data_IF_496792783135
#
_entry.id   IF_496792783135
#
_cell.length_a   1.000
_cell.length_b   1.000
_cell.length_c   1.000
_cell.angle_alpha   90.00
_cell.angle_beta   90.00
_cell.angle_gamma   90.00
#
_symmetry.space_group_name_H-M   'P 1'
#
loop_
_entity.id
_entity.type
_entity.pdbx_description
1 polymer ?
#
# COMPACT_ATOMS: atom_id res chain seq x y z
N UNK A 1 -14.06 -24.99 -0.04
CA UNK A 1 -14.39 -24.33 -0.60
C UNK A 1 -13.36 -22.79 0.01
N UNK A 2 -14.02 -22.04 0.91
CA UNK A 2 -12.82 -21.18 0.98
C UNK A 2 -11.09 -20.93 1.74
N UNK A 3 -11.21 -22.42 2.33
CA UNK A 3 -9.45 -22.60 2.44
C UNK A 3 -8.95 -23.15 1.58
N UNK A 4 -9.31 -23.80 0.27
CA UNK A 4 -8.75 -23.62 -0.69
C UNK A 4 -8.57 -22.13 -1.43
N UNK A 5 -9.04 -21.47 -1.50
CA UNK A 5 -8.85 -19.93 -2.19
C UNK A 5 -7.59 -19.34 -1.28
N UNK A 6 -8.14 -19.27 -0.09
CA UNK A 6 -6.75 -19.00 0.93
C UNK A 6 -5.70 -19.71 0.85
N UNK A 7 -5.59 -20.75 0.73
CA UNK A 7 -4.62 -21.54 0.67
C UNK A 7 -4.21 -20.71 -0.64
N UNK A 8 -4.46 -21.34 -1.92
CA UNK A 8 -4.07 -20.65 -3.00
C UNK A 8 -3.57 -19.27 -3.31
N UNK A 9 -4.64 -18.31 -2.50
CA UNK A 9 -3.75 -17.05 -2.92
C UNK A 9 -2.98 -16.70 -1.85
N UNK A 10 -2.79 -17.18 -0.36
CA UNK A 10 -1.24 -17.20 0.04
C UNK A 10 -0.02 -17.92 -0.77
N UNK A 11 -0.31 -19.07 -1.26
CA UNK A 11 1.04 -19.62 -2.08
C UNK A 11 1.17 -18.91 -3.46
N UNK A 12 -0.09 -18.18 -3.97
CA UNK A 12 0.46 -16.74 -4.70
C UNK A 12 1.27 -15.96 -4.51
N UNK A 13 0.57 -15.46 -2.99
CA UNK A 13 1.55 -14.46 -3.08
C UNK A 13 2.67 -14.28 -2.36
N UNK A 14 3.25 -15.92 -1.96
CA UNK A 14 4.82 -16.28 -1.65
C UNK A 14 5.10 -16.58 -2.36
N UNK A 15 4.90 -16.99 -3.94
CA UNK A 15 5.24 -17.42 -5.26
C UNK A 15 5.57 -15.77 -5.77
N UNK A 16 5.12 -14.88 -5.95
CA UNK A 16 4.85 -13.40 -6.04
C UNK A 16 6.43 -12.91 -5.32
N UNK A 17 6.43 -13.17 -4.29
CA UNK A 17 7.15 -12.41 -2.95
C UNK A 17 8.83 -13.22 -3.47
N UNK A 18 8.65 -14.11 -3.72
CA UNK A 18 10.28 -14.78 -3.53
C UNK A 18 10.31 -14.63 -4.77
N UNK A 19 9.64 -14.67 -6.12
CA UNK A 19 9.86 -14.15 -7.40
C UNK A 19 10.02 -12.36 -7.71
N UNK A 20 9.80 -11.86 -6.85
CA UNK A 20 10.20 -10.56 -6.69
C UNK A 20 11.42 -10.58 -6.23
N UNK A 21 11.70 -10.91 -4.79
CA UNK A 21 12.76 -10.92 -4.38
C UNK A 21 14.00 -11.32 -5.14
N UNK A 22 13.79 -12.69 -5.61
CA UNK A 22 15.11 -13.00 -6.96
C UNK A 22 15.16 -11.70 -7.57
N UNK A 23 14.26 -11.30 -8.10
CA UNK A 23 14.60 -10.45 -9.49
C UNK A 23 15.31 -9.15 -8.70
N UNK A 24 15.06 -8.50 -7.69
CA UNK A 24 15.67 -7.50 -6.83
C UNK A 24 16.88 -8.11 -6.59
N UNK A 25 17.18 -9.13 -6.13
CA UNK A 25 18.47 -9.55 -5.64
C UNK A 25 19.97 -9.31 -6.95
N UNK A 26 18.76 -10.42 -8.40
CA UNK A 26 19.97 -10.45 -9.09
C UNK A 26 19.93 -8.65 -9.86
N UNK A 27 19.08 -8.05 -9.55
CA UNK A 27 18.87 -6.86 -10.33
C UNK A 27 19.93 -6.06 -10.05
N UNK A 28 20.22 -6.46 -8.22
CA UNK A 28 21.32 -5.61 -7.56
C UNK A 28 22.37 -6.29 -7.44
N UNK A 29 22.49 -7.35 -7.67
CA UNK A 29 23.90 -7.95 -8.06
C UNK A 29 24.55 -8.31 -9.15
N UNK A 30 23.68 -7.73 -10.25
CA UNK A 30 24.18 -7.07 -11.45
C UNK A 30 24.42 -5.66 -12.16
N UNK A 31 24.00 -4.46 -10.91
CA UNK A 31 23.96 -3.18 -10.80
C UNK A 31 25.18 -2.84 -10.93
N UNK A 32 25.95 -2.36 -11.60
CA UNK A 32 27.42 -1.26 -11.76
C UNK A 32 27.70 -0.66 -10.08
N UNK A 33 28.27 -1.33 -9.47
CA UNK A 33 28.56 -1.09 -8.38
C UNK A 33 29.28 -1.80 -7.25
N UNK A 34 30.20 -1.93 -6.64
CA UNK A 34 30.78 -3.07 -5.30
C UNK A 34 30.49 -2.48 -4.13
N UNK A 35 29.63 -3.01 -3.53
CA UNK A 35 28.97 -2.86 -2.00
C UNK A 35 30.38 -2.43 -1.32
N UNK A 36 31.44 -3.07 -1.38
CA UNK A 36 32.46 -2.68 -0.53
C UNK A 36 33.11 -1.75 -0.83
N UNK A 37 32.96 -1.40 -2.11
CA UNK A 37 33.60 -0.03 -2.47
C UNK A 37 32.70 1.12 -2.22
N UNK A 38 31.19 1.31 -2.23
CA UNK A 38 30.43 2.08 -1.95
C UNK A 38 30.90 2.12 -0.01
N UNK A 39 30.88 1.22 0.44
CA UNK A 39 30.81 1.57 2.08
C UNK A 39 32.76 1.87 2.56
N UNK A 40 33.15 1.58 2.10
CA UNK A 40 34.69 1.75 2.41
C UNK A 40 34.89 2.96 1.46
N UNK A 41 34.51 4.04 0.22
CA UNK A 41 35.00 4.60 -0.70
C UNK A 41 36.22 4.62 -1.04
N UNK A 42 36.11 5.62 -2.19
CA UNK A 42 37.05 5.36 -3.38
C UNK A 42 38.51 5.12 -2.86
N UNK A 43 39.03 5.71 -1.47
CA UNK A 43 40.07 5.62 -1.41
C UNK A 43 39.98 4.45 -0.57
N UNK A 44 40.01 3.43 -0.75
CA UNK A 44 39.84 2.02 0.25
C UNK A 44 41.05 1.40 -0.09
N UNK A 45 42.39 1.18 0.43
CA UNK A 45 43.00 0.01 0.05
C UNK A 45 42.27 -1.25 -0.82
N UNK A 46 43.64 -2.17 -1.36
CA UNK A 46 42.60 -3.02 -1.98
C UNK A 46 42.74 -4.07 -0.95
N UNK A 47 43.90 -4.09 -0.25
CA UNK A 47 43.53 -5.28 1.33
C UNK A 47 41.93 -4.90 1.53
N UNK A 48 41.94 -3.74 2.35
CA UNK A 48 40.21 -3.56 3.16
C UNK A 48 39.44 -3.53 1.90
N UNK A 49 39.24 -3.69 0.90
CA UNK A 49 38.19 -3.97 0.05
C UNK A 49 37.58 -5.52 0.22
N UNK A 50 39.43 -6.06 -0.50
CA UNK A 50 38.96 -7.97 -0.32
C UNK A 50 38.55 -8.62 1.36
N UNK A 51 39.01 -7.67 2.17
CA UNK A 51 38.57 -8.31 3.75
C UNK A 51 37.06 -8.36 3.61
N UNK A 52 36.54 -6.71 3.70
CA UNK A 52 35.16 -6.83 3.63
C UNK A 52 34.44 -7.84 2.35
N UNK A 53 34.95 -7.65 1.61
CA UNK A 53 34.04 -9.03 0.47
C UNK A 53 34.31 -10.32 0.85
N UNK A 54 34.94 -10.79 1.73
CA UNK A 54 35.19 -12.14 1.97
C UNK A 54 33.98 -12.10 3.39
N UNK A 55 34.04 -11.02 3.83
CA UNK A 55 33.52 -10.89 5.44
C UNK A 55 31.49 -10.96 5.28
N UNK A 56 31.39 -10.21 4.47
CA UNK A 56 30.35 -10.57 3.13
C UNK A 56 29.89 -10.81 2.35
N UNK A 57 30.53 -12.17 2.57
CA UNK A 57 30.69 -12.93 0.85
C UNK A 57 29.68 -12.70 -0.67
N UNK A 58 30.41 -11.56 0.05
CA UNK A 58 30.63 -10.92 -1.87
C UNK A 58 31.08 -11.60 -3.03
N UNK A 59 32.29 -12.21 -2.57
CA UNK A 59 33.25 -13.37 -3.72
C UNK A 59 32.36 -14.62 -3.97
N UNK A 60 31.14 -15.00 -3.16
CA UNK A 60 30.76 -16.11 -3.34
C UNK A 60 29.66 -15.78 -4.61
N UNK A 61 29.26 -16.79 -5.48
CA UNK A 61 28.26 -17.30 -6.70
C UNK A 61 26.93 -16.17 -5.79
N UNK A 62 26.54 -15.72 -6.45
CA UNK A 62 25.46 -14.87 -6.31
C UNK A 62 24.22 -15.55 -5.78
N UNK A 63 23.93 -17.28 -6.21
CA UNK A 63 23.02 -18.42 -6.14
C UNK A 63 23.42 -18.53 -4.51
N UNK A 64 24.40 -18.72 -4.15
CA UNK A 64 24.69 -19.24 -2.89
C UNK A 64 24.15 -18.24 -1.82
N UNK A 65 24.72 -16.68 -2.47
CA UNK A 65 24.58 -15.68 -1.51
C UNK A 65 23.02 -15.49 -1.40
N UNK A 66 21.90 -15.37 -2.56
CA UNK A 66 20.81 -15.31 -2.32
C UNK A 66 20.00 -16.54 -1.41
N UNK A 67 20.62 -17.69 -1.33
CA UNK A 67 20.18 -18.83 -0.42
C UNK A 67 20.50 -18.62 0.97
N UNK A 68 21.50 -18.13 0.86
CA UNK A 68 21.95 -18.42 2.84
C UNK A 68 21.26 -16.65 2.83
N UNK A 69 20.95 -15.54 2.34
CA UNK A 69 20.04 -14.37 2.81
C UNK A 69 18.72 -14.96 3.01
N UNK A 70 18.03 -15.77 2.16
CA UNK A 70 16.74 -16.40 2.19
C UNK A 70 16.64 -17.24 3.35
N UNK A 71 17.40 -17.81 3.68
CA UNK A 71 17.51 -18.86 5.10
C UNK A 71 17.81 -18.13 5.99
N UNK A 72 18.55 -16.84 6.18
CA UNK A 72 18.29 -16.14 7.13
C UNK A 72 16.81 -15.53 7.47
N UNK A 73 16.51 -15.05 6.43
CA UNK A 73 15.12 -14.30 6.59
C UNK A 73 14.40 -15.13 7.29
N UNK A 74 14.10 -15.99 6.28
CA UNK A 74 13.51 -17.53 6.85
C UNK A 74 13.40 -17.92 8.29
N UNK A 75 14.74 -17.25 9.19
CA UNK A 75 14.62 -17.90 10.52
C UNK A 75 14.51 -16.61 11.42
N UNK A 76 14.31 -15.28 10.50
CA UNK A 76 13.69 -13.84 11.57
C UNK A 76 15.14 -13.46 11.92
N UNK A 77 16.16 -13.58 10.77
CA UNK A 77 17.28 -12.87 10.67
C UNK A 77 17.98 -12.22 9.49
N UNK A 78 17.44 -10.53 9.09
CA UNK A 78 17.77 -10.57 8.26
C UNK A 78 19.31 -9.94 7.56
N UNK A 79 20.34 -10.22 8.53
CA UNK A 79 21.39 -9.52 8.56
C UNK A 79 21.59 -8.55 8.81
N UNK A 80 23.20 -8.02 8.15
CA UNK A 80 23.63 -6.92 8.93
C UNK A 80 23.95 -5.47 7.56
N UNK A 81 23.40 -4.47 7.65
CA UNK A 81 23.83 -3.53 6.28
C UNK A 81 25.35 -3.59 6.39
N UNK A 82 25.95 -3.50 5.22
CA UNK A 82 27.15 -3.36 4.45
C UNK A 82 27.44 -2.01 4.91
N UNK A 83 26.87 -1.08 4.58
CA UNK A 83 27.13 0.39 4.79
C UNK A 83 26.69 0.84 5.85
N UNK A 84 26.00 0.81 7.36
CA UNK A 84 25.99 0.88 8.07
C UNK A 84 26.49 0.16 9.44
N UNK A 85 26.60 -0.72 8.90
CA UNK A 85 26.92 -1.71 9.94
C UNK A 85 26.44 -2.51 11.01
N UNK A 86 24.77 -1.76 10.89
CA UNK A 86 24.20 -2.14 11.98
C UNK A 86 22.89 -3.36 11.36
N UNK A 87 22.36 -4.18 12.19
CA UNK A 87 21.05 -5.04 12.17
C UNK A 87 20.34 -4.28 10.63
N UNK A 88 20.04 -5.09 9.91
CA UNK A 88 18.72 -4.79 8.90
C UNK A 88 17.73 -4.58 9.44
N UNK A 89 17.31 -5.51 10.47
CA UNK A 89 16.07 -5.10 11.43
C UNK A 89 16.25 -4.15 11.77
N UNK A 90 17.06 -3.26 12.49
CA UNK A 90 16.82 -1.82 12.91
C UNK A 90 16.71 -0.84 12.68
N UNK A 91 16.85 -1.12 11.07
CA UNK A 91 16.62 0.05 10.16
C UNK A 91 15.10 -0.18 9.40
N UNK A 92 14.86 -1.17 9.17
CA UNK A 92 13.19 -1.74 8.81
C UNK A 92 12.50 -1.70 9.55
N UNK A 93 12.34 -2.32 11.06
CA UNK A 93 11.44 -2.06 11.84
C UNK A 93 10.69 -0.84 12.09
N UNK A 94 11.45 0.60 12.44
CA UNK A 94 11.15 1.60 12.73
C UNK A 94 10.14 2.14 11.47
N UNK A 95 10.67 1.78 9.95
CA UNK A 95 10.51 2.37 8.58
C UNK A 95 8.93 1.72 8.54
N UNK A 96 8.97 0.45 9.11
CA UNK A 96 7.46 -0.60 8.66
C UNK A 96 6.64 -0.21 9.83
N UNK A 97 7.02 0.40 11.04
CA UNK A 97 6.03 1.16 11.78
C UNK A 97 5.34 1.85 11.23
N UNK A 98 5.65 2.67 11.04
CA UNK A 98 5.49 4.31 10.36
C UNK A 98 4.70 4.06 9.21
N UNK A 99 5.23 3.36 8.19
CA UNK A 99 3.99 2.77 6.98
C UNK A 99 2.81 2.26 7.36
N UNK A 100 3.09 1.02 8.11
CA UNK A 100 1.73 0.69 9.33
C UNK A 100 0.80 1.43 9.94
N UNK A 101 1.19 2.49 10.51
CA UNK A 101 0.36 3.41 11.25
C UNK A 101 -0.14 4.31 10.02
N UNK A 102 0.77 4.76 9.00
CA UNK A 102 -0.08 5.55 8.19
C UNK A 102 -0.77 4.64 7.33
N UNK A 103 -0.57 3.35 6.89
CA UNK A 103 -1.84 2.67 6.59
C UNK A 103 -2.88 2.05 7.37
N UNK A 104 -3.19 2.46 8.43
CA UNK A 104 -4.15 2.28 9.58
C UNK A 104 -5.09 3.90 9.81
N UNK A 105 -4.52 5.07 9.40
CA UNK A 105 -4.58 6.42 9.60
C UNK A 105 -5.59 6.51 7.88
N UNK A 106 -4.76 6.37 7.14
CA UNK A 106 -5.26 6.48 5.88
C UNK A 106 -6.62 5.50 5.72
N UNK A 107 -6.75 4.54 5.94
CA UNK A 107 -7.89 3.34 6.07
C UNK A 107 -9.12 3.83 6.47
N UNK A 108 -8.75 4.72 8.03
CA UNK A 108 -10.10 5.11 8.39
C UNK A 108 -10.65 6.01 7.39
N UNK A 109 -10.36 6.94 6.87
CA UNK A 109 -10.20 8.24 6.05
C UNK A 109 -10.86 7.88 4.75
N UNK A 110 -10.00 6.51 3.92
CA UNK A 110 -10.54 5.97 2.98
C UNK A 110 -12.61 4.99 3.27
N UNK A 111 -12.74 5.18 4.51
CA UNK A 111 -14.34 4.36 4.77
C UNK A 111 -15.10 5.93 4.10
N UNK A 112 -14.52 6.96 4.09
CA UNK A 112 -15.10 8.15 3.97
C UNK A 112 -15.24 7.75 1.91
N UNK A 113 -14.23 7.68 1.04
CA UNK A 113 -14.58 6.97 -0.65
C UNK A 113 -15.57 6.31 -0.12
N UNK A 114 -15.61 5.16 0.60
CA UNK A 114 -16.61 3.84 0.32
C UNK A 114 -17.73 4.01 0.38
N UNK A 115 -17.91 4.90 1.65
CA UNK A 115 -18.83 5.17 1.75
C UNK A 115 -19.97 6.10 0.65
N UNK A 116 -18.97 6.63 -0.16
CA UNK A 116 -19.21 7.78 -1.37
C UNK A 116 -19.56 7.19 -2.08
N UNK A 117 -18.69 5.72 -2.55
CA UNK A 117 -19.43 4.83 -3.40
C UNK A 117 -20.52 4.49 -3.17
N UNK A 118 -20.86 3.98 -2.31
CA UNK A 118 -22.16 3.45 -2.09
C UNK A 118 -23.30 4.83 -2.26
N UNK A 119 -23.06 6.07 -1.80
CA UNK A 119 -24.16 6.86 -1.86
C UNK A 119 -24.03 7.53 -3.63
N UNK A 120 -23.21 7.38 -4.38
CA UNK A 120 -23.51 7.74 -5.09
C UNK A 120 -24.23 6.38 -6.63
N UNK A 121 -24.03 5.47 -5.81
CA UNK A 121 -24.61 4.29 -6.93
C UNK A 121 -26.21 4.00 -6.15
N UNK A 122 -26.42 4.61 -5.15
CA UNK A 122 -27.80 4.48 -4.34
C UNK A 122 -28.55 5.50 -5.05
N UNK A 123 -28.08 6.76 -5.21
CA UNK A 123 -28.58 7.95 -5.98
C UNK A 123 -28.47 8.22 -7.56
N UNK A 124 -27.77 7.35 -7.93
CA UNK A 124 -27.32 7.05 -9.40
C UNK A 124 -28.33 8.21 -10.35
N UNK A 125 -27.93 9.10 -10.87
CA UNK A 125 -28.42 9.74 -11.93
C UNK A 125 -28.80 10.92 -11.58
N UNK A 126 -28.81 11.14 -9.90
CA UNK A 126 -29.08 12.45 -8.95
C UNK A 126 -28.08 13.16 -9.13
N UNK A 127 -28.71 14.72 -8.20
CA UNK A 127 -27.03 15.80 -8.60
C UNK A 127 -26.44 15.18 -7.22
N UNK A 128 -26.50 14.42 -6.34
CA UNK A 128 -25.87 14.00 -4.89
C UNK A 128 -24.26 12.95 -6.10
N UNK A 129 -25.07 11.57 -6.96
CA UNK A 129 -23.73 10.97 -8.06
C UNK A 129 -23.25 11.69 -8.47
N UNK A 130 -23.73 12.71 -9.32
CA UNK A 130 -23.16 13.93 -10.54
C UNK A 130 -21.82 14.46 -9.48
N UNK A 131 -22.25 15.20 -8.44
CA UNK A 131 -21.35 15.78 -7.35
C UNK A 131 -20.33 15.14 -7.25
N UNK A 132 -20.72 13.62 -6.58
CA UNK A 132 -19.55 12.57 -6.19
C UNK A 132 -18.78 12.12 -7.42
N UNK A 133 -19.44 11.81 -8.14
CA UNK A 133 -18.27 11.05 -9.68
C UNK A 133 -17.44 12.75 -10.39
N UNK A 134 -18.01 13.93 -10.29
CA UNK A 134 -16.87 15.06 -10.62
C UNK A 134 -16.12 15.35 -9.55
N UNK A 135 -16.32 15.31 -8.47
CA UNK A 135 -15.32 15.08 -7.41
C UNK A 135 -14.11 14.15 -7.66
N UNK A 136 -14.35 12.69 -7.42
CA UNK A 136 -13.71 11.51 -8.19
C UNK A 136 -12.94 12.23 -9.13
N UNK A 137 -13.68 12.33 -10.60
CA UNK A 137 -13.03 12.32 -11.88
C UNK A 137 -12.06 13.33 -11.66
N UNK A 138 -12.21 14.61 -11.10
CA UNK A 138 -11.64 15.87 -10.67
C UNK A 138 -10.05 14.98 -10.14
N UNK A 139 -10.48 14.50 -9.02
CA UNK A 139 -9.55 14.01 -7.91
C UNK A 139 -8.28 13.05 -8.66
N UNK A 140 -8.66 12.10 -9.43
CA UNK A 140 -8.17 11.37 -10.59
C UNK A 140 -7.60 11.94 -11.50
N UNK A 141 -7.96 12.81 -11.72
CA UNK A 141 -7.42 13.19 -12.87
C UNK A 141 -6.09 14.34 -12.53
N UNK A 142 -5.93 14.61 -11.72
CA UNK A 142 -5.27 15.44 -10.12
C UNK A 142 -3.81 14.99 -10.21
N UNK A 143 -2.85 15.52 -10.29
CA UNK A 143 -1.40 14.30 -10.09
C UNK A 143 -1.38 14.43 -8.80
N UNK A 144 -0.76 13.08 -8.51
CA UNK A 144 -0.89 13.07 -6.60
C UNK A 144 -0.03 14.06 -5.84
N UNK A 145 0.95 14.88 -6.14
CA UNK A 145 2.11 15.66 -5.65
C UNK A 145 1.49 17.16 -5.39
N UNK A 146 -0.15 17.41 -6.60
CA UNK A 146 -0.49 18.82 -6.62
C UNK A 146 -1.22 18.50 -5.06
N UNK A 147 -2.51 17.53 -5.08
CA UNK A 147 -3.04 17.00 -4.04
C UNK A 147 -2.41 17.45 -2.61
N UNK A 148 -1.20 16.50 -2.87
CA UNK A 148 -0.24 16.73 -1.09
C UNK A 148 0.25 17.81 -1.38
N UNK A 149 0.86 19.25 -2.19
CA UNK A 149 1.02 20.31 -1.64
C UNK A 149 0.07 21.32 -1.45
N UNK A 150 -1.05 20.99 -1.87
CA UNK A 150 -2.69 21.71 -1.36
C UNK A 150 -3.37 21.53 -0.14
N UNK A 151 -3.06 20.01 -0.31
CA UNK A 151 -3.16 20.09 1.26
C UNK A 151 -2.70 20.49 2.70
N UNK A 152 -1.06 20.46 1.69
CA UNK A 152 -0.26 21.09 3.12
C UNK A 152 -0.20 22.53 2.97
N UNK A 153 -0.45 23.32 2.26
CA UNK A 153 -0.89 24.54 1.83
C UNK A 153 -1.97 25.23 2.39
N UNK A 154 -3.16 24.60 2.30
CA UNK A 154 -3.95 25.07 3.18
C UNK A 154 -4.25 24.93 4.61
N UNK A 155 -3.52 23.17 4.85
CA UNK A 155 -3.35 22.87 6.55
C UNK A 155 -2.77 23.29 7.25
N UNK A 156 -1.39 23.18 6.72
CA UNK A 156 -0.27 23.23 7.37
C UNK A 156 -0.03 24.66 7.22
N UNK A 157 0.06 25.29 6.41
CA UNK A 157 0.89 26.99 6.08
C UNK A 157 -0.57 28.19 6.19
N UNK A 158 -1.80 27.71 5.69
CA UNK A 158 -2.90 28.10 5.51
C UNK A 158 -3.35 28.38 7.24
N UNK A 159 -3.95 27.43 7.48
CA UNK A 159 -4.21 27.43 9.34
C UNK A 159 -3.21 27.42 10.24
N UNK A 160 -2.42 26.89 10.25
CA UNK A 160 -1.12 26.63 11.53
C UNK A 160 -1.53 25.09 12.17
N UNK A 161 -2.66 24.39 11.55
CA UNK A 161 -3.56 23.54 12.88
C UNK A 161 -2.51 22.50 12.39
N UNK A 162 -1.32 21.83 11.28
CA UNK A 162 -0.98 20.74 11.37
C UNK A 162 0.78 20.96 10.77
N UNK A 163 1.70 19.95 11.39
CA UNK A 163 2.85 20.40 10.76
C UNK A 163 2.98 20.06 9.47
N UNK A 164 3.54 20.62 8.85
CA UNK A 164 4.19 21.28 6.99
C UNK A 164 4.92 19.95 6.89
N UNK A 165 5.63 19.13 7.82
CA UNK A 165 6.97 18.24 8.01
C UNK A 165 6.42 16.87 8.63
N UNK A 166 6.32 15.80 8.02
CA UNK A 166 5.98 14.84 9.05
C UNK A 166 7.06 13.75 9.19
N UNK A 167 8.42 13.93 10.43
CA UNK A 167 9.07 13.23 10.70
C UNK A 167 8.75 13.04 11.77
N UNK A 168 8.02 11.59 11.95
CA UNK A 168 7.68 10.73 13.35
C UNK A 168 9.53 10.78 13.89
N UNK A 169 9.51 11.12 15.32
CA UNK A 169 10.54 11.01 16.27
C UNK A 169 10.95 9.24 16.23
N UNK A 170 11.99 8.61 16.43
CA UNK A 170 12.21 7.14 16.63
C UNK A 170 11.70 7.28 18.11
N UNK A 171 12.04 8.20 19.11
CA UNK A 171 11.41 7.51 20.62
C UNK A 171 10.29 8.69 20.82
N UNK A 172 9.47 8.10 21.13
CA UNK A 172 7.61 8.88 21.50
C UNK A 172 6.36 8.30 21.57
N UNK A 173 5.68 8.49 22.14
CA UNK A 173 4.47 7.79 22.50
C UNK A 173 3.28 8.16 20.81
N UNK A 174 2.71 7.29 20.37
CA UNK A 174 1.91 7.37 18.89
C UNK A 174 0.95 8.68 18.84
N UNK A 175 0.59 8.18 20.60
CA UNK A 175 -0.61 8.97 20.80
C UNK A 175 -0.54 10.36 20.71
N UNK A 176 0.46 10.84 21.05
CA UNK A 176 0.70 12.50 21.11
C UNK A 176 1.48 12.48 19.55
N UNK A 177 1.53 11.92 18.68
CA UNK A 177 2.05 12.65 17.30
C UNK A 177 1.30 12.42 16.43
N UNK A 178 -0.55 12.43 16.51
CA UNK A 178 -1.35 11.68 15.18
C UNK A 178 -1.33 12.77 14.81
N UNK A 179 -1.18 13.85 14.86
CA UNK A 179 -1.32 15.49 14.18
C UNK A 179 -0.34 15.15 12.88
N UNK A 180 0.85 15.10 13.23
CA UNK A 180 2.00 14.68 12.42
C UNK A 180 1.48 13.58 11.09
N UNK A 181 0.68 12.55 11.59
CA UNK A 181 0.28 11.56 10.03
C UNK A 181 -1.00 12.35 9.71
N UNK A 182 -1.75 13.18 9.79
CA UNK A 182 -3.22 13.31 9.51
C UNK A 182 -3.01 13.81 8.40
N UNK A 183 -1.79 14.63 7.80
CA UNK A 183 -1.38 15.74 6.44
C UNK A 183 -1.44 13.99 5.77
N UNK A 184 -0.06 13.17 5.70
CA UNK A 184 0.07 12.42 5.06
C UNK A 184 -1.24 11.39 4.57
N UNK A 185 -2.01 11.24 5.39
CA UNK A 185 -2.75 9.79 5.90
C UNK A 185 -4.07 10.83 5.00
N UNK A 186 -4.50 12.16 5.18
CA UNK A 186 -5.62 12.58 4.38
C UNK A 186 -5.10 12.96 2.87
N UNK A 187 -3.61 13.03 2.52
CA UNK A 187 -3.28 12.64 1.27
C UNK A 187 -3.63 11.71 0.20
N UNK A 188 -3.08 10.66 1.03
CA UNK A 188 -3.36 9.03 0.55
C UNK A 188 -4.87 9.07 0.57
N UNK A 189 -5.66 9.44 1.90
CA UNK A 189 -6.86 9.11 1.68
C UNK A 189 -7.98 9.54 0.64
N UNK A 190 -7.69 10.83 -0.10
CA UNK A 190 -8.30 11.85 -0.89
C UNK A 190 -8.21 11.16 -1.73
N UNK A 191 -6.87 10.64 -2.33
CA UNK A 191 -6.66 10.26 -3.69
C UNK A 191 -7.21 8.38 -3.62
N UNK A 192 -7.12 7.93 -2.44
CA UNK A 192 -7.30 6.61 -2.65
C UNK A 192 -8.87 6.49 -2.66
N UNK A 193 -9.62 7.25 -1.74
CA UNK A 193 -10.94 7.60 -1.60
C UNK A 193 -12.19 7.48 -3.13
N UNK A 194 -11.12 8.86 -3.92
CA UNK A 194 -11.68 9.17 -4.73
C UNK A 194 -11.66 7.76 -6.00
N UNK A 195 -10.93 6.97 -6.08
CA UNK A 195 -10.63 5.53 -6.83
C UNK A 195 -11.68 4.52 -6.01
N UNK A 196 -11.41 4.37 -4.60
CA UNK A 196 -12.82 3.56 -4.34
C UNK A 196 -14.10 3.94 -4.35
N UNK A 197 -14.38 5.27 -4.31
CA UNK A 197 -15.73 5.67 -4.72
C UNK A 197 -16.26 5.47 -5.96
N UNK A 198 -15.24 5.87 -7.00
CA UNK A 198 -15.62 5.23 -8.44
C UNK A 198 -15.80 3.80 -8.42
N UNK A 199 -14.92 2.68 -7.73
CA UNK A 199 -14.91 1.36 -7.91
C UNK A 199 -16.08 0.94 -7.80
N UNK A 200 -16.33 1.26 -6.22
CA UNK A 200 -17.63 0.85 -5.67
C UNK A 200 -19.17 1.15 -6.51
N UNK A 201 -18.80 2.37 -6.80
CA UNK A 201 -20.14 2.89 -7.59
C UNK A 201 -20.28 1.72 -8.60
N UNK A 202 -19.03 1.83 -9.42
CA UNK A 202 -19.32 0.78 -10.66
C UNK A 202 -19.69 -0.34 -10.59
N UNK A 203 -19.42 -1.08 -9.12
CA UNK A 203 -19.84 -2.05 -8.62
C UNK A 203 -21.19 -2.09 -8.24
N UNK A 204 -21.34 -1.70 -7.95
CA UNK A 204 -23.27 -1.38 -6.80
C UNK A 204 -24.24 -1.37 -7.95
N UNK A 205 -23.84 -0.28 -9.16
CA UNK A 205 -24.79 -0.26 -10.05
C UNK A 205 -24.55 -1.06 -11.22
N UNK A 206 -23.30 -2.12 -11.39
CA UNK A 206 -23.59 -3.64 -12.44
C UNK A 206 -24.30 -4.36 -11.77
N UNK A 207 -24.19 -4.22 -10.32
CA UNK A 207 -24.94 -5.20 -9.13
C UNK A 207 -26.54 -5.18 -8.98
N UNK A 208 -27.25 -4.05 -9.21
CA UNK A 208 -28.78 -3.89 -9.09
C UNK A 208 -29.53 -4.06 -10.42
N UNK A 209 -28.49 -4.61 -11.14
CA UNK A 209 -29.28 -5.24 -12.42
C UNK A 209 -29.17 -6.76 -12.38
N UNK A 210 -28.59 -7.57 -11.38
CA UNK A 210 -28.58 -8.64 -11.22
C UNK A 210 -29.67 -9.51 -10.53
N UNK A 211 -29.97 -10.83 -11.27
CA UNK A 211 -31.51 -11.38 -10.88
C UNK A 211 -31.93 -11.83 -9.62
N UNK A 212 -30.78 -11.93 -8.54
CA UNK A 212 -31.17 -11.76 -7.58
C UNK A 212 -31.31 -10.57 -6.60
N UNK A 213 -31.09 -9.56 -7.02
CA UNK A 213 -31.53 -8.23 -6.37
C UNK A 213 -32.61 -7.51 -6.78
N UNK A 214 -32.72 -7.93 -7.97
CA UNK A 214 -34.53 -8.17 -8.89
C UNK A 214 -35.01 -8.72 -8.23
N UNK A 215 -35.01 -10.12 -7.71
CA UNK A 215 -36.00 -10.89 -7.09
C UNK A 215 -36.18 -10.70 -5.44
N UNK A 216 -35.03 -9.80 -4.99
CA UNK A 216 -35.22 -9.81 -3.49
C UNK A 216 -35.80 -8.08 -3.64
N UNK A 217 -35.77 -6.88 -4.48
CA UNK A 217 -36.45 -5.79 -4.37
C UNK A 217 -38.62 -6.40 -4.90
N UNK A 218 -38.72 -7.38 -5.80
CA UNK A 218 -40.23 -7.82 -5.97
C UNK A 218 -40.48 -8.65 -4.71
N UNK A 219 -39.62 -9.27 -3.99
CA UNK A 219 -40.42 -9.24 -2.39
C UNK A 219 -40.26 -8.19 -1.59
N UNK A 220 -40.06 -7.36 -1.88
CA UNK A 220 -40.27 -5.97 -1.05
C UNK A 220 -39.20 -4.87 -0.31
N UNK A 221 -38.01 -5.58 -0.44
CA UNK A 221 -36.35 -5.32 0.11
C UNK A 221 -36.20 -4.28 -0.53
N UNK A 222 -36.10 -2.99 0.03
CA UNK A 222 -35.73 -1.67 -0.23
C UNK A 222 -34.62 -1.08 0.57
N UNK A 223 -34.17 -0.19 -0.21
CA UNK A 223 -33.18 1.16 0.75
C UNK A 223 -31.92 0.44 1.25
N UNK A 224 -32.04 1.04 2.30
CA UNK A 224 -30.16 0.47 2.87
C UNK A 224 -30.30 -1.08 3.25
N UNK A 225 -31.56 -1.64 3.79
CA UNK A 225 -31.60 -3.03 3.79
C UNK A 225 -31.05 -4.08 2.61
N UNK A 226 -31.65 -3.44 1.25
CA UNK A 226 -31.19 -4.07 0.08
C UNK A 226 -29.83 -3.61 -0.06
N UNK A 227 -29.17 -2.49 0.24
CA UNK A 227 -28.19 -1.73 0.23
C UNK A 227 -27.07 -3.03 1.07
N UNK A 228 -27.33 -3.22 2.53
CA UNK A 228 -26.51 -3.60 3.51
C UNK A 228 -26.36 -5.52 3.61
N UNK A 229 -27.61 -5.58 3.38
CA UNK A 229 -27.67 -7.03 3.34
C UNK A 229 -27.15 -7.74 1.80
N UNK A 230 -27.61 -7.32 0.45
CA UNK A 230 -27.88 -7.81 -0.63
C UNK A 230 -26.63 -7.53 -1.49
N UNK A 231 -26.48 -6.37 -1.52
CA UNK A 231 -25.67 -5.60 -2.73
C UNK A 231 -24.01 -5.75 -1.93
N UNK A 232 -24.14 -4.99 -0.85
CA UNK A 232 -22.60 -5.00 0.03
C UNK A 232 -22.20 -6.69 -0.37
N UNK A 233 -22.29 -7.57 0.66
CA UNK A 233 -22.03 -8.80 0.70
C UNK A 233 -21.27 -9.59 -0.84
N UNK A 234 -22.26 -9.19 -1.64
CA UNK A 234 -22.04 -9.48 -3.23
C UNK A 234 -20.99 -8.81 -3.80
N UNK A 235 -20.87 -7.17 -3.68
CA UNK A 235 -19.71 -6.54 -3.75
C UNK A 235 -18.18 -7.03 -3.58
N UNK A 236 -18.24 -7.44 -2.39
CA UNK A 236 -17.05 -7.98 -2.06
C UNK A 236 -15.76 -8.35 -2.57
N UNK A 237 -16.72 -9.64 -3.60
CA UNK A 237 -16.46 -10.14 -4.36
C UNK A 237 -15.54 -9.35 -5.79
N UNK A 238 -16.10 -8.62 -6.58
CA UNK A 238 -14.98 -7.69 -7.18
C UNK A 238 -14.16 -6.75 -6.36
N UNK A 239 -14.59 -6.18 -5.80
CA UNK A 239 -13.58 -4.90 -4.35
C UNK A 239 -12.81 -6.15 -4.26
N UNK A 240 -13.04 -7.46 -3.59
CA UNK A 240 -11.70 -8.04 -3.26
C UNK A 240 -10.94 -8.62 -4.97
N UNK A 241 -11.37 -7.95 -5.88
CA UNK A 241 -10.89 -8.37 -7.28
C UNK A 241 -9.94 -6.99 -7.83
N UNK A 242 -10.45 -6.02 -7.30
CA UNK A 242 -9.94 -4.55 -8.04
C UNK A 242 -8.72 -4.48 -6.86
N UNK A 243 -8.03 -5.56 -6.57
CA UNK A 243 -6.65 -5.36 -6.03
C UNK A 243 -6.13 -6.06 -7.33
N UNK A 244 -5.24 -5.59 -7.99
CA UNK A 244 -4.76 -5.72 -9.32
C UNK A 244 -4.99 -6.98 -10.05
N UNK A 245 -5.75 -7.43 -10.73
CA UNK A 245 -5.84 -8.96 -11.37
C UNK A 245 -4.56 -8.83 -12.04
N UNK A 246 -3.12 -9.47 -11.67
CA UNK A 246 -2.34 -10.25 -12.59
C UNK A 246 -2.86 -11.10 -13.43
N UNK A 247 -3.59 -10.77 -15.05
CA UNK A 247 -3.74 -11.93 -15.55
C UNK A 247 -2.61 -11.86 -16.59
N UNK A 248 -2.04 -13.78 -16.78
CA UNK A 248 -1.27 -14.01 -17.66
C UNK A 248 -1.86 -13.50 -18.89
N UNK A 249 -1.43 -12.75 -20.13
CA UNK A 249 -1.55 -12.49 -21.55
C UNK A 249 -0.90 -14.45 -21.94
#
# INVERSE_FOLDING_TARGET
MMARFVLWRLLSALLLLWLASMLIFFTLALAPGDAAVQALGERATPQALQTLRHQFGLDRPVAARYRQWLSGILRGDPGISITSQQPVADIIAPAARRSGLLLLAACGMLLLGGTGGVLAAMYRDRWQDRLLSFIAMSGLSTPEFIVATLTILLLAVGTGWFPAVSLLPASGNISDQWSILVLPALTLALIGGCYLLRMIRASLIRLTAAPNILSARLNGVRGLTLVARHLLPQAAGPLAHCLPPVYPT
#
